data_IF_285471547419
#
_entry.id   IF_285471547419
#
_cell.length_a   1.000
_cell.length_b   1.000
_cell.length_c   1.000
_cell.angle_alpha   90.00
_cell.angle_beta   90.00
_cell.angle_gamma   90.00
#
_symmetry.space_group_name_H-M   'P 1'
#
loop_
_entity.id
_entity.type
_entity.pdbx_description
1 polymer ?
#
# COMPACT_ATOMS: atom_id res chain seq x y z
N UNK A 1 18.59 -11.27 -3.91
CA UNK A 1 17.64 -12.52 -4.42
C UNK A 1 17.17 -11.88 -5.56
N UNK A 2 16.90 -12.86 -6.26
CA UNK A 2 16.26 -11.88 -7.90
C UNK A 2 14.68 -11.71 -7.73
N UNK A 3 13.83 -10.83 -8.41
CA UNK A 3 12.78 -11.01 -8.20
C UNK A 3 11.56 -11.92 -7.57
N UNK A 4 10.70 -11.64 -6.84
CA UNK A 4 9.61 -12.58 -6.37
C UNK A 4 8.44 -12.89 -7.43
N UNK A 5 8.42 -13.72 -7.97
CA UNK A 5 7.65 -14.65 -9.14
C UNK A 5 6.29 -14.98 -8.88
N UNK A 6 6.17 -15.22 -7.50
CA UNK A 6 5.02 -16.02 -6.48
C UNK A 6 4.13 -14.63 -5.69
N UNK A 7 4.61 -13.58 -6.05
CA UNK A 7 3.63 -12.01 -6.16
C UNK A 7 3.66 -11.39 -7.41
N UNK A 8 2.35 -10.81 -7.55
CA UNK A 8 2.08 -9.62 -8.76
C UNK A 8 1.07 -8.65 -8.27
N UNK A 9 0.70 -8.40 -7.22
CA UNK A 9 0.17 -7.37 -6.75
C UNK A 9 0.56 -6.82 -5.51
N UNK A 10 0.82 -5.62 -5.35
CA UNK A 10 1.10 -4.85 -4.14
C UNK A 10 0.44 -3.62 -3.81
N UNK A 11 -0.02 -3.78 -2.49
CA UNK A 11 -0.64 -1.97 -1.27
C UNK A 11 0.69 -1.91 -1.11
N UNK A 12 0.47 -0.34 -1.23
CA UNK A 12 1.33 0.20 -0.51
C UNK A 12 0.25 1.19 0.63
N UNK A 13 1.05 1.42 1.44
CA UNK A 13 0.20 2.19 2.81
C UNK A 13 0.88 3.52 2.50
N UNK A 14 0.15 4.87 1.99
CA UNK A 14 1.04 5.74 2.65
C UNK A 14 0.82 6.64 3.82
N UNK A 15 1.55 7.76 4.21
CA UNK A 15 1.39 8.52 5.06
C UNK A 15 0.37 8.95 6.17
N UNK A 16 -0.64 9.22 4.93
CA UNK A 16 -1.52 10.00 5.55
C UNK A 16 -1.39 12.01 5.29
N UNK A 17 -1.72 12.37 6.32
CA UNK A 17 -2.12 14.37 6.13
C UNK A 17 -0.66 14.46 7.17
N UNK A 18 0.13 15.64 6.33
CA UNK A 18 1.40 16.12 7.12
C UNK A 18 1.14 16.03 8.44
N UNK A 19 2.19 16.00 9.26
CA UNK A 19 2.18 16.78 10.66
C UNK A 19 3.74 16.57 11.12
N UNK A 20 3.82 17.12 12.08
CA UNK A 20 4.96 17.32 12.53
C UNK A 20 5.63 16.14 12.65
N UNK A 21 7.28 16.10 12.59
CA UNK A 21 7.34 13.94 12.57
C UNK A 21 6.87 13.14 11.25
N UNK A 22 6.29 13.48 10.71
CA UNK A 22 5.91 12.72 9.63
C UNK A 22 5.41 13.38 8.37
N UNK A 23 6.54 14.06 7.35
CA UNK A 23 5.84 14.83 6.35
C UNK A 23 6.10 14.42 4.94
N UNK A 24 6.76 15.48 4.05
CA UNK A 24 7.05 15.15 2.59
C UNK A 24 7.97 13.90 2.67
N UNK A 25 8.84 13.54 3.26
CA UNK A 25 9.74 12.40 3.31
C UNK A 25 8.85 11.37 2.48
N UNK A 26 7.68 11.01 3.24
CA UNK A 26 6.93 10.03 3.06
C UNK A 26 5.81 10.01 1.30
N UNK A 27 5.78 11.43 1.28
CA UNK A 27 5.31 11.20 -0.48
C UNK A 27 6.61 11.05 -1.71
N UNK A 28 7.88 11.47 -0.84
CA UNK A 28 9.02 11.33 -1.66
C UNK A 28 9.60 9.38 -1.75
N UNK A 29 9.49 8.77 -0.29
CA UNK A 29 9.86 7.42 -0.45
C UNK A 29 8.28 6.46 -1.25
N UNK A 30 7.04 6.98 -0.58
CA UNK A 30 5.91 6.28 -1.42
C UNK A 30 6.52 6.50 -3.10
N UNK A 31 6.24 7.57 -3.95
CA UNK A 31 6.40 8.03 -5.18
C UNK A 31 7.49 6.72 -5.61
N UNK A 32 8.57 6.82 -4.92
CA UNK A 32 9.99 6.13 -5.19
C UNK A 32 9.42 4.62 -5.70
N UNK A 33 8.80 4.01 -4.18
CA UNK A 33 8.52 2.56 -4.13
C UNK A 33 7.16 1.97 -4.69
N UNK A 34 6.72 3.34 -5.77
CA UNK A 34 5.35 3.21 -6.60
C UNK A 34 6.16 3.46 -8.23
N UNK A 35 7.27 3.78 -8.26
CA UNK A 35 7.97 3.79 -9.58
C UNK A 35 8.70 2.43 -9.74
N UNK A 36 9.60 2.13 -8.57
CA UNK A 36 10.37 0.83 -8.73
C UNK A 36 9.72 -0.41 -8.51
N UNK A 37 8.33 -0.78 -8.53
CA UNK A 37 7.74 -1.35 -8.03
C UNK A 37 7.09 -1.62 -10.15
N UNK A 38 6.43 -0.40 -10.26
CA UNK A 38 5.83 -0.76 -11.74
C UNK A 38 7.01 -0.72 -12.29
N UNK A 39 8.42 -0.59 -12.61
CA UNK A 39 9.20 -1.01 -13.50
C UNK A 39 9.64 -2.33 -13.02
N UNK A 40 9.46 -3.00 -12.20
CA UNK A 40 9.74 -4.84 -11.74
C UNK A 40 8.11 -5.34 -12.28
N UNK A 41 7.39 -4.70 -13.62
CA UNK A 41 6.19 -5.15 -13.39
C UNK A 41 5.48 -5.88 -12.25
N UNK A 42 5.63 -5.16 -11.39
CA UNK A 42 4.04 -5.38 -10.12
C UNK A 42 2.91 -4.56 -10.50
N UNK A 43 1.69 -4.93 -10.54
CA UNK A 43 0.57 -4.10 -9.98
C UNK A 43 0.54 -3.61 -8.77
N UNK A 44 0.57 -2.03 -8.73
CA UNK A 44 0.83 -1.73 -7.57
C UNK A 44 -0.53 -0.71 -7.23
N UNK A 45 -0.89 -0.94 -6.32
CA UNK A 45 -2.17 -0.12 -5.18
C UNK A 45 -1.21 0.28 -4.81
N UNK A 46 -2.02 1.63 -4.69
CA UNK A 46 -1.89 2.81 -3.31
C UNK A 46 -3.10 3.55 -2.37
N UNK A 47 -3.13 2.77 -1.45
CA UNK A 47 -3.63 3.60 -0.22
C UNK A 47 -3.09 5.45 0.31
N UNK A 48 -3.94 6.44 0.35
CA UNK A 48 -2.71 7.61 1.14
C UNK A 48 -4.36 8.83 1.42
N UNK A 49 -4.74 9.10 1.93
CA UNK A 49 -5.42 10.22 2.91
C UNK A 49 -5.03 12.43 2.25
N UNK A 50 -3.64 11.85 1.57
CA UNK A 50 -3.66 12.97 1.29
C UNK A 50 -3.35 13.50 0.11
N UNK A 51 -4.42 14.17 -0.22
CA UNK A 51 -4.49 14.51 -1.85
C UNK A 51 -3.96 15.41 -2.23
N UNK A 52 -2.56 16.13 -1.76
CA UNK A 52 -1.51 16.89 -1.95
C UNK A 52 -0.18 16.46 -2.20
N UNK A 53 -0.18 15.27 -2.72
CA UNK A 53 1.11 14.54 -2.91
C UNK A 53 1.19 13.73 -4.16
N UNK A 54 2.30 13.65 -4.53
CA UNK A 54 2.86 13.40 -6.09
C UNK A 54 2.55 11.60 -6.09
N UNK A 55 2.62 11.03 -4.91
CA UNK A 55 2.24 9.50 -5.02
C UNK A 55 0.65 9.22 -5.21
N UNK A 56 0.31 9.91 -5.11
CA UNK A 56 -1.73 9.95 -5.29
C UNK A 56 -1.39 10.33 -6.99
N UNK A 57 -0.64 10.95 -7.71
CA UNK A 57 -0.54 10.91 -9.02
C UNK A 57 -1.52 9.79 -9.90
N UNK A 58 -2.85 10.25 -10.34
CA UNK A 58 -3.32 9.19 -11.13
C UNK A 58 -2.17 7.87 -12.15
N UNK A 59 -0.98 8.56 -12.56
CA UNK A 59 0.34 8.11 -13.37
C UNK A 59 0.90 7.25 -12.31
N UNK A 60 1.30 7.17 -11.49
CA UNK A 60 2.34 6.75 -10.17
C UNK A 60 1.84 5.28 -9.57
N UNK A 61 0.43 4.74 -9.48
CA UNK A 61 0.09 3.47 -9.47
C UNK A 61 -0.71 3.28 -10.20
N UNK A 62 -1.28 1.59 -10.31
CA UNK A 62 -2.55 1.28 -11.02
C UNK A 62 -3.70 1.51 -10.63
N UNK A 63 -4.13 1.56 -9.49
CA UNK A 63 -5.20 2.21 -8.63
C UNK A 63 -4.61 2.86 -7.41
N UNK A 64 -5.23 4.69 -7.71
CA UNK A 64 -4.92 4.90 -6.22
C UNK A 64 -6.26 5.19 -5.24
N UNK A 65 -6.42 5.03 -3.96
CA UNK A 65 -7.27 5.68 -2.81
C UNK A 65 -7.34 6.51 -2.13
N UNK A 66 -7.41 7.73 -2.63
CA UNK A 66 -7.77 9.04 -1.45
C UNK A 66 -8.92 9.00 -0.31
N UNK A 67 -8.64 7.65 0.36
CA UNK A 67 -9.49 7.62 1.50
C UNK A 67 -8.97 7.08 2.97
N UNK A 68 -9.73 7.30 3.77
CA UNK A 68 -9.09 7.28 5.52
C UNK A 68 -8.03 6.33 5.41
N UNK A 69 -7.21 6.23 6.30
CA UNK A 69 -6.16 5.85 6.58
C UNK A 69 -6.25 4.91 8.11
N UNK A 70 -7.54 4.37 7.73
CA UNK A 70 -8.19 3.23 8.84
C UNK A 70 -8.45 1.93 8.69
N UNK A 71 -8.37 1.17 9.34
CA UNK A 71 -8.74 -0.30 9.51
C UNK A 71 -9.62 -0.88 8.66
N UNK A 72 -10.67 -0.34 9.27
CA UNK A 72 -12.22 -0.42 8.14
C UNK A 72 -11.78 -0.60 6.58
N UNK A 73 -11.31 1.20 6.11
CA UNK A 73 -10.68 1.54 4.78
C UNK A 73 -9.98 0.09 4.22
N UNK A 74 -9.07 0.08 5.04
CA UNK A 74 -7.92 -0.84 4.63
C UNK A 74 -8.53 -2.06 4.18
N UNK A 75 -9.17 -2.87 5.41
CA UNK A 75 -9.79 -4.05 4.97
C UNK A 75 -10.51 -3.78 3.77
N UNK A 76 -11.68 -2.96 3.69
CA UNK A 76 -12.54 -2.67 2.25
C UNK A 76 -11.73 -3.09 0.68
N UNK A 77 -10.72 -1.94 0.90
CA UNK A 77 -9.65 -2.11 -0.29
C UNK A 77 -9.01 -3.65 -0.40
N UNK A 78 -8.53 -3.67 0.42
CA UNK A 78 -8.17 -5.69 0.33
C UNK A 78 -8.65 -6.46 -0.09
N UNK A 79 -10.20 -6.31 -0.14
CA UNK A 79 -11.22 -7.13 -0.57
C UNK A 79 -11.81 -6.81 -1.79
N UNK A 80 -11.67 -5.23 -2.05
CA UNK A 80 -12.11 -4.53 -3.30
C UNK A 80 -10.93 -5.61 -4.11
N UNK A 81 -9.60 -5.36 -4.02
CA UNK A 81 -8.30 -5.47 -4.71
C UNK A 81 -8.41 -7.01 -5.02
N UNK A 82 -8.72 -7.72 -3.97
CA UNK A 82 -8.95 -9.50 -3.78
C UNK A 82 -9.91 -9.88 -4.57
N UNK A 83 -10.50 -9.46 -4.84
CA UNK A 83 -12.01 -9.39 -5.59
C UNK A 83 -11.72 -9.47 -7.15
N UNK A 84 -11.06 -8.37 -7.45
CA UNK A 84 -10.71 -7.73 -8.96
C UNK A 84 -9.52 -9.08 -9.58
N UNK A 85 -8.26 -9.60 -8.41
CA UNK A 85 -7.45 -10.45 -8.88
C UNK A 85 -7.43 -11.35 -7.50
N UNK A 86 -8.45 -12.64 -7.85
CA UNK A 86 -8.70 -13.51 -7.00
C UNK A 86 -7.37 -14.41 -6.96
N UNK A 87 -6.78 -14.52 -7.74
CA UNK A 87 -5.66 -15.37 -8.04
C UNK A 87 -4.45 -14.62 -8.16
N UNK A 88 -3.81 -13.35 -7.88
CA UNK A 88 -2.89 -12.77 -7.87
C UNK A 88 -1.80 -12.84 -6.29
N UNK A 89 -0.65 -13.22 -6.27
CA UNK A 89 -0.17 -13.17 -5.58
C UNK A 89 0.13 -11.52 -4.44
N UNK A 90 -0.43 -11.43 -3.69
CA UNK A 90 -1.14 -10.11 -3.13
C UNK A 90 -0.37 -9.55 -1.57
N UNK A 91 0.50 -8.90 -1.61
CA UNK A 91 1.47 -8.22 -1.09
C UNK A 91 0.85 -6.69 -0.31
N UNK A 92 1.45 -6.68 1.06
CA UNK A 92 1.18 -5.29 1.18
C UNK A 92 2.74 -4.66 2.15
N UNK A 93 3.35 -3.19 1.29
CA UNK A 93 4.40 -3.11 2.12
C UNK A 93 3.84 -1.78 3.14
N UNK A 94 4.41 -2.02 4.31
CA UNK A 94 4.01 -0.90 4.91
C UNK A 94 4.82 0.05 5.63
N UNK A 95 6.24 0.17 5.34
CA UNK A 95 7.32 0.65 5.49
C UNK A 95 7.51 1.89 4.55
N UNK A 96 6.98 2.24 3.60
CA UNK A 96 7.20 4.00 3.09
C UNK A 96 6.22 4.72 3.20
N UNK A 97 5.51 4.94 4.14
CA UNK A 97 4.57 5.09 4.61
C UNK A 97 4.40 5.81 6.39
N UNK A 98 5.45 6.10 7.01
CA UNK A 98 6.16 6.47 8.05
C UNK A 98 5.33 5.21 9.87
N UNK A 99 4.96 6.18 10.70
CA UNK A 99 4.29 5.00 11.74
C UNK A 99 3.17 5.11 11.28
N UNK A 100 2.05 5.98 10.22
CA UNK A 100 1.15 5.51 10.18
C UNK A 100 0.99 4.40 9.44
N UNK A 101 1.38 3.80 8.52
CA UNK A 101 1.43 2.55 7.64
C UNK A 101 1.83 1.49 8.34
N UNK A 102 2.88 1.60 9.62
CA UNK A 102 3.48 0.16 10.71
C UNK A 102 2.54 0.14 11.36
N UNK A 103 1.74 1.11 11.78
CA UNK A 103 0.51 1.26 13.10
C UNK A 103 -0.52 0.02 12.23
N UNK A 104 -1.15 0.56 11.59
CA UNK A 104 -2.32 -0.05 10.73
C UNK A 104 -1.93 -1.43 9.55
N UNK A 105 -0.33 -1.81 9.97
CA UNK A 105 -0.02 -3.02 9.33
C UNK A 105 -0.08 -3.90 10.34
N UNK A 106 0.42 -3.55 11.67
CA UNK A 106 0.25 -4.41 12.63
C UNK A 106 -1.27 -4.82 12.72
N UNK A 107 -2.20 -3.65 13.18
CA UNK A 107 -3.26 -3.80 13.25
C UNK A 107 -4.08 -4.63 12.50
N UNK A 108 -3.95 -4.62 11.32
CA UNK A 108 -4.27 -5.37 9.88
C UNK A 108 -4.00 -6.72 10.32
N UNK A 109 -2.71 -7.32 10.68
CA UNK A 109 -1.99 -8.31 10.71
C UNK A 109 -2.82 -9.45 12.10
N UNK A 110 -2.42 -8.52 13.00
CA UNK A 110 -3.02 -9.29 14.63
C UNK A 110 -4.80 -9.54 14.34
N UNK A 111 -5.63 -8.54 13.50
CA UNK A 111 -6.75 -8.68 13.50
C UNK A 111 -7.28 -10.05 12.54
N UNK A 112 -6.11 -10.87 12.09
CA UNK A 112 -5.98 -11.79 11.19
C UNK A 112 -6.91 -11.16 10.10
N UNK A 113 -6.67 -9.69 9.77
CA UNK A 113 -7.60 -9.34 8.10
C UNK A 113 -6.38 -9.85 7.01
N UNK A 114 -4.69 -9.52 7.52
CA UNK A 114 -4.20 -10.18 6.05
C UNK A 114 -4.68 -11.96 5.60
N UNK A 115 -4.38 -12.78 6.61
CA UNK A 115 -4.54 -13.90 6.46
C UNK A 115 -6.00 -14.34 5.86
N UNK A 116 -7.30 -13.35 6.56
CA UNK A 116 -8.55 -13.82 5.86
C UNK A 116 -8.59 -13.41 4.03
N UNK A 117 -7.60 -12.38 3.52
CA UNK A 117 -7.40 -11.96 2.10
C UNK A 117 -6.21 -12.50 1.68
N UNK A 118 -5.24 -13.16 2.28
CA UNK A 118 -4.29 -13.86 2.08
C UNK A 118 -3.20 -13.31 1.31
N UNK A 119 -2.64 -11.75 2.23
CA UNK A 119 -2.09 -10.98 1.83
C UNK A 119 -0.74 -11.00 2.34
N UNK A 120 0.97 -11.08 2.12
CA UNK A 120 1.74 -11.46 2.71
C UNK A 120 2.16 -10.12 2.88
N UNK A 121 2.62 -9.52 3.71
CA UNK A 121 3.83 -8.96 4.72
C UNK A 121 4.57 -8.89 4.16
N UNK A 122 5.37 -7.40 3.33
CA UNK A 122 6.61 -7.69 2.66
C UNK A 122 7.41 -5.92 3.11
N UNK A 123 8.77 -6.43 3.00
CA UNK A 123 9.61 -5.14 3.53
C UNK A 123 10.22 -4.97 5.17
#
# INVERSE_FOLDING_TARGET
MPKRTDLSKILIIGSGPIVIGQSAEFDYSGAQACKALKSENYEVVLANSNPATIMTDPELADRTYIEPLTRDYLEEILRVEREYAPHAGFALLPTVGGQTALNLAVELSDSGILDKYNVQLIG
#
